data_IF_994539943355
#
_entry.id   IF_994539943355
#
_cell.length_a   1.000
_cell.length_b   1.000
_cell.length_c   1.000
_cell.angle_alpha   90.00
_cell.angle_beta   90.00
_cell.angle_gamma   90.00
#
_symmetry.space_group_name_H-M   'P 1'
#
loop_
_entity.id
_entity.type
_entity.pdbx_description
1 polymer ?
#
# COMPACT_ATOMS: atom_id res chain seq x y z
N UNK A 1 15.42 51.95 -15.07
CA UNK A 1 14.97 50.95 -13.73
C UNK A 1 14.31 50.07 -14.07
N UNK A 2 14.79 48.58 -14.07
CA UNK A 2 14.97 47.51 -15.01
C UNK A 2 13.54 46.76 -13.92
N UNK A 3 12.30 46.83 -14.21
CA UNK A 3 11.11 46.05 -14.06
C UNK A 3 11.27 44.88 -14.03
N UNK A 4 11.88 43.69 -13.31
CA UNK A 4 11.63 42.00 -13.54
C UNK A 4 10.10 41.58 -14.15
N UNK A 5 10.56 40.80 -14.66
CA UNK A 5 8.88 40.26 -15.76
C UNK A 5 8.32 39.94 -14.63
N UNK A 6 7.22 40.28 -14.82
CA UNK A 6 5.94 39.39 -14.11
C UNK A 6 5.67 38.07 -14.67
N UNK A 7 6.14 37.10 -13.93
CA UNK A 7 6.12 35.62 -14.06
C UNK A 7 4.96 35.37 -14.20
N UNK A 8 3.58 35.35 -14.64
CA UNK A 8 2.60 34.63 -14.78
C UNK A 8 2.75 33.06 -14.53
N UNK A 9 2.49 32.80 -13.01
CA UNK A 9 2.83 31.60 -12.37
C UNK A 9 1.97 30.82 -12.95
N UNK A 10 2.81 29.71 -14.00
CA UNK A 10 1.35 29.03 -14.65
C UNK A 10 0.77 28.01 -13.55
N UNK A 11 -0.42 28.04 -13.71
CA UNK A 11 -1.71 27.35 -12.67
C UNK A 11 -1.07 25.96 -12.63
N UNK A 12 -0.26 25.32 -13.71
CA UNK A 12 0.21 24.11 -13.05
C UNK A 12 1.60 24.31 -12.15
N UNK A 13 2.30 25.18 -12.30
CA UNK A 13 3.41 25.52 -11.68
C UNK A 13 2.97 25.42 -10.26
N UNK A 14 1.65 26.55 -10.01
CA UNK A 14 1.25 26.56 -8.72
C UNK A 14 0.83 25.21 -7.73
N UNK A 15 0.00 24.44 -8.86
CA UNK A 15 -0.83 23.19 -8.46
C UNK A 15 0.62 22.08 -7.92
N UNK A 16 1.87 21.97 -8.54
CA UNK A 16 2.58 21.15 -8.10
C UNK A 16 3.44 21.51 -7.63
N UNK A 17 3.95 23.41 -6.84
CA UNK A 17 4.01 23.69 -5.55
C UNK A 17 3.21 23.10 -4.80
N UNK A 18 2.40 22.76 -4.07
CA UNK A 18 1.60 23.13 -3.49
C UNK A 18 1.37 21.34 -3.09
N UNK A 19 1.23 20.80 -4.37
CA UNK A 19 1.28 19.10 -4.31
C UNK A 19 2.29 18.38 -3.77
N UNK A 20 3.73 19.44 -3.98
CA UNK A 20 5.38 18.83 -3.40
C UNK A 20 5.03 18.90 -1.69
N UNK A 21 5.07 20.10 -1.64
CA UNK A 21 4.80 20.42 -0.21
C UNK A 21 3.52 20.05 1.11
N UNK A 22 2.44 20.06 0.29
CA UNK A 22 1.71 19.13 1.11
C UNK A 22 2.24 17.57 1.12
N UNK A 23 2.96 16.73 0.00
CA UNK A 23 3.20 15.71 0.05
C UNK A 23 4.49 15.06 1.29
N UNK A 24 5.27 16.13 1.24
CA UNK A 24 6.87 16.34 2.11
C UNK A 24 6.06 16.30 3.68
N UNK A 25 4.99 17.69 3.37
CA UNK A 25 4.45 17.31 4.95
C UNK A 25 4.07 16.14 5.21
N UNK A 26 3.02 15.55 4.50
CA UNK A 26 2.27 14.26 4.69
C UNK A 26 3.10 12.70 5.20
N UNK A 27 4.61 12.98 3.91
CA UNK A 27 5.45 11.95 4.32
C UNK A 27 6.04 11.97 6.02
N UNK A 28 6.28 13.00 6.24
CA UNK A 28 7.20 13.32 7.59
C UNK A 28 5.94 12.88 8.76
N UNK A 29 4.45 13.64 8.74
CA UNK A 29 3.17 13.38 9.55
C UNK A 29 3.47 11.69 9.73
N UNK A 30 3.35 11.05 8.70
CA UNK A 30 3.28 9.58 8.83
C UNK A 30 4.40 8.47 9.04
N UNK A 31 5.56 9.54 8.81
CA UNK A 31 7.03 8.63 9.96
C UNK A 31 7.06 8.86 10.92
N UNK A 32 5.92 9.30 11.67
CA UNK A 32 6.41 9.93 13.03
C UNK A 32 7.00 11.09 13.59
N UNK A 33 7.88 10.93 14.37
CA UNK A 33 8.89 12.20 14.77
C UNK A 33 10.26 12.08 14.12
N UNK A 34 10.44 12.08 12.94
CA UNK A 34 11.81 11.70 12.18
C UNK A 34 12.60 13.25 12.68
N UNK A 35 12.10 14.68 13.31
CA UNK A 35 13.17 15.51 14.46
C UNK A 35 13.48 15.12 15.49
N UNK A 36 12.70 13.84 16.21
CA UNK A 36 12.94 13.98 17.71
C UNK A 36 13.70 12.64 18.03
N UNK A 37 15.10 12.64 17.58
CA UNK A 37 16.06 11.26 17.16
C UNK A 37 16.12 10.85 18.52
N UNK A 38 17.06 11.64 19.37
CA UNK A 38 17.11 11.91 20.96
C UNK A 38 16.10 10.73 21.63
N UNK A 39 14.47 10.71 21.38
CA UNK A 39 13.70 10.20 22.32
C UNK A 39 13.72 8.36 21.42
N UNK A 40 14.11 8.36 20.70
CA UNK A 40 14.35 6.77 20.24
C UNK A 40 15.48 6.29 21.09
N UNK A 41 15.19 4.62 20.97
CA UNK A 41 15.45 4.04 22.15
C UNK A 41 16.85 3.01 21.37
N UNK A 42 16.96 2.87 20.10
CA UNK A 42 17.81 2.45 19.08
C UNK A 42 18.95 3.17 18.64
N UNK A 43 20.15 3.69 18.68
CA UNK A 43 21.26 4.03 18.10
C UNK A 43 20.88 4.11 17.10
N UNK A 44 21.55 2.97 16.43
CA UNK A 44 21.50 2.37 15.37
C UNK A 44 20.28 1.68 14.46
N UNK A 45 20.31 1.87 13.18
CA UNK A 45 19.41 0.97 11.69
C UNK A 45 19.81 -0.44 11.66
N UNK A 46 18.92 -0.90 11.47
CA UNK A 46 19.39 -2.73 11.40
C UNK A 46 19.71 -3.39 10.37
N UNK A 47 19.85 -2.43 8.81
CA UNK A 47 20.41 -3.11 8.06
C UNK A 47 21.40 -1.71 7.57
N UNK A 48 21.27 -0.83 7.57
CA UNK A 48 22.79 -0.18 7.14
C UNK A 48 23.53 0.42 8.39
N UNK A 49 23.18 -0.04 9.17
CA UNK A 49 23.70 0.58 10.67
C UNK A 49 24.03 2.02 10.65
N UNK A 50 23.15 2.34 10.22
CA UNK A 50 23.31 4.54 10.15
C UNK A 50 23.07 4.45 11.57
N UNK A 51 23.83 5.79 12.08
CA UNK A 51 23.40 6.32 13.39
C UNK A 51 21.71 6.77 12.96
N UNK A 52 20.83 7.20 14.45
CA UNK A 52 20.40 7.97 13.96
C UNK A 52 19.80 9.28 13.48
N UNK A 53 21.27 9.97 13.64
CA UNK A 53 21.27 11.50 13.26
C UNK A 53 21.67 11.44 11.98
N UNK A 54 22.36 10.53 10.99
CA UNK A 54 23.07 10.68 10.15
C UNK A 54 21.64 10.25 8.53
N UNK A 55 21.04 9.66 9.41
CA UNK A 55 19.43 9.55 8.53
C UNK A 55 18.78 10.42 7.59
N UNK A 56 18.41 10.27 6.81
CA UNK A 56 17.62 11.21 5.75
C UNK A 56 16.17 11.41 6.61
N UNK A 57 15.75 12.43 6.90
CA UNK A 57 14.23 12.61 7.52
C UNK A 57 13.07 11.92 6.99
N UNK A 58 13.55 11.71 5.32
CA UNK A 58 12.71 11.25 4.06
C UNK A 58 12.80 9.90 4.21
N UNK A 59 14.01 9.82 4.79
CA UNK A 59 14.11 7.68 4.97
C UNK A 59 14.15 7.78 6.27
N UNK A 60 13.15 8.15 7.03
CA UNK A 60 12.98 7.32 8.48
C UNK A 60 11.49 7.05 9.04
N UNK A 61 11.51 6.11 9.66
CA UNK A 61 10.31 6.02 10.66
C UNK A 61 10.29 5.55 11.98
N UNK A 62 9.23 5.87 12.38
CA UNK A 62 9.29 5.75 14.22
C UNK A 62 8.06 5.46 14.06
N UNK A 63 7.93 4.23 15.83
CA UNK A 63 6.37 4.46 16.26
C UNK A 63 6.92 3.92 17.57
N UNK A 64 6.15 3.90 18.24
CA UNK A 64 5.77 4.09 19.91
C UNK A 64 5.59 2.74 20.00
N UNK A 65 5.95 1.72 20.75
CA UNK A 65 5.95 0.58 21.79
C UNK A 65 6.36 0.22 22.94
N UNK A 66 5.17 -0.58 23.62
CA UNK A 66 6.23 -0.35 24.92
C UNK A 66 6.46 0.78 25.84
N UNK A 67 6.03 2.05 25.37
CA UNK A 67 5.87 3.21 26.16
C UNK A 67 7.87 3.32 25.43
N UNK A 68 8.26 2.78 24.68
CA UNK A 68 9.70 3.43 23.79
C UNK A 68 9.39 3.78 22.70
N UNK A 69 10.12 4.31 21.82
CA UNK A 69 10.00 4.76 20.38
C UNK A 69 11.16 3.99 19.72
N UNK A 70 11.23 3.35 18.58
CA UNK A 70 11.18 2.75 18.44
C UNK A 70 11.92 3.08 16.38
N UNK A 71 13.07 3.22 16.13
CA UNK A 71 12.99 3.86 14.73
C UNK A 71 13.72 2.55 13.95
N UNK A 72 13.25 2.78 12.26
CA UNK A 72 13.68 2.27 11.32
C UNK A 72 14.11 3.26 9.97
N UNK A 73 15.27 2.73 9.28
CA UNK A 73 14.98 3.25 7.90
C UNK A 73 13.77 2.50 7.19
N UNK A 74 13.17 3.45 6.29
CA UNK A 74 12.11 3.05 5.22
C UNK A 74 11.77 1.80 4.44
N UNK A 75 13.51 1.80 3.79
CA UNK A 75 12.99 0.78 3.25
C UNK A 75 12.89 -0.48 4.21
N UNK A 76 13.96 -0.76 5.31
CA UNK A 76 13.74 -1.55 6.39
C UNK A 76 12.53 -1.81 7.00
N UNK A 77 12.01 -0.74 7.08
CA UNK A 77 10.45 -1.20 7.79
C UNK A 77 9.51 -1.79 6.46
N UNK A 78 9.35 -1.33 5.34
CA UNK A 78 8.78 -1.78 4.29
C UNK A 78 9.27 -3.04 3.89
N UNK A 79 10.06 -3.82 4.09
CA UNK A 79 10.75 -4.68 3.61
C UNK A 79 9.84 -5.93 4.77
N UNK A 80 10.21 -5.35 5.78
CA UNK A 80 9.93 -5.97 7.05
C UNK A 80 7.72 -6.22 6.96
N UNK A 81 7.36 -5.55 6.40
CA UNK A 81 6.03 -5.64 5.97
C UNK A 81 5.86 -6.52 4.79
N UNK A 82 6.94 -7.18 4.25
CA UNK A 82 6.76 -8.55 3.28
C UNK A 82 6.79 -9.75 3.67
N UNK A 83 6.79 -9.44 5.42
CA UNK A 83 6.82 -10.95 5.72
C UNK A 83 4.81 -11.17 6.29
N UNK A 84 4.64 -12.29 6.50
CA UNK A 84 3.18 -12.23 6.49
C UNK A 84 2.73 -12.14 8.39
N UNK A 85 4.11 -12.17 9.03
CA UNK A 85 3.36 -11.86 10.67
C UNK A 85 4.46 -10.81 10.96
N UNK A 86 4.55 -9.51 10.35
CA UNK A 86 5.56 -8.28 10.56
C UNK A 86 5.82 -7.74 12.03
N UNK A 87 6.42 -8.57 12.63
CA UNK A 87 7.46 -7.97 14.08
C UNK A 87 8.57 -6.82 14.62
N UNK A 88 8.05 -6.40 15.26
CA UNK A 88 9.52 -5.26 15.64
C UNK A 88 10.77 -6.39 16.10
N UNK A 89 11.97 -6.03 14.85
CA UNK A 89 12.99 -7.22 15.33
C UNK A 89 13.50 -7.04 16.95
N UNK A 90 13.75 -5.91 17.67
CA UNK A 90 14.21 -5.45 19.17
C UNK A 90 13.39 -5.93 20.18
N UNK A 91 11.82 -6.18 19.63
CA UNK A 91 10.80 -6.58 20.61
C UNK A 91 10.23 -8.38 20.44
N UNK A 92 9.78 -8.50 19.30
CA UNK A 92 9.41 -9.59 18.77
C UNK A 92 8.03 -9.66 18.34
N UNK A 93 7.51 -8.37 19.02
CA UNK A 93 6.09 -7.95 19.20
C UNK A 93 5.18 -7.60 17.68
N UNK A 94 4.23 -8.28 17.53
CA UNK A 94 3.99 -7.74 16.36
C UNK A 94 3.27 -6.12 15.78
N UNK A 95 3.69 -5.54 14.42
CA UNK A 95 3.73 -4.79 14.63
C UNK A 95 2.16 -4.26 14.57
N UNK A 96 1.62 -3.12 15.28
CA UNK A 96 0.47 -2.83 15.24
C UNK A 96 -0.18 -2.06 13.86
N UNK A 97 -1.94 -2.09 14.09
CA UNK A 97 -2.33 -2.13 12.71
C UNK A 97 -2.29 -0.60 12.34
N UNK A 98 -2.41 0.33 13.35
CA UNK A 98 -2.39 1.69 13.29
C UNK A 98 -0.55 1.95 12.64
N UNK A 99 0.20 1.09 12.98
CA UNK A 99 1.67 1.36 12.38
C UNK A 99 1.96 0.57 10.88
N UNK A 100 0.64 -0.79 10.77
CA UNK A 100 1.03 -0.95 9.38
C UNK A 100 0.25 -0.11 8.41
N UNK A 101 -0.70 0.29 9.07
CA UNK A 101 -1.67 1.38 7.78
C UNK A 101 -1.08 2.53 7.06
N UNK A 102 -0.49 3.13 8.68
CA UNK A 102 0.48 4.00 8.29
C UNK A 102 1.88 3.94 7.37
N UNK A 103 2.49 2.63 7.56
CA UNK A 103 3.72 2.33 6.53
C UNK A 103 3.65 2.25 5.11
N UNK A 104 2.06 1.56 5.26
CA UNK A 104 1.57 1.57 3.83
C UNK A 104 0.97 2.62 2.96
N UNK A 105 0.63 3.72 3.38
CA UNK A 105 0.30 4.96 3.21
C UNK A 105 1.51 5.69 2.94
N UNK A 106 2.40 5.86 3.36
CA UNK A 106 3.75 5.58 3.20
C UNK A 106 4.75 5.27 1.97
N UNK A 107 4.60 4.12 2.30
CA UNK A 107 5.53 3.21 0.61
C UNK A 107 4.26 3.51 -0.76
N UNK A 108 3.13 4.17 -0.08
CA UNK A 108 2.48 4.66 -1.45
C UNK A 108 2.89 6.20 -1.84
N UNK A 109 2.95 6.63 -1.31
CA UNK A 109 3.43 7.97 -1.21
C UNK A 109 4.99 8.45 -1.96
N UNK A 110 5.72 7.28 -1.63
CA UNK A 110 7.58 6.60 -2.02
C UNK A 110 7.39 6.62 -3.66
N UNK A 111 6.22 5.30 -3.54
CA UNK A 111 5.94 5.23 -5.10
C UNK A 111 5.51 5.89 -5.88
N UNK A 112 4.55 6.75 -5.68
CA UNK A 112 4.43 7.94 -6.48
C UNK A 112 5.46 8.73 -6.97
N UNK A 113 6.68 8.93 -5.91
CA UNK A 113 7.60 9.85 -6.27
C UNK A 113 8.81 9.25 -6.71
N UNK A 114 8.95 7.83 -6.90
CA UNK A 114 9.68 6.96 -7.45
C UNK A 114 11.14 6.69 -6.05
N UNK A 115 10.70 7.37 -5.52
CA UNK A 115 11.79 7.12 -4.07
C UNK A 115 12.38 5.88 -3.79
N UNK A 116 11.33 4.99 -4.20
CA UNK A 116 11.21 3.60 -3.73
C UNK A 116 10.87 2.64 -5.28
N UNK A 117 11.67 1.62 -4.93
CA UNK A 117 11.84 0.25 -6.32
C UNK A 117 12.02 -0.73 -5.71
N UNK A 118 11.22 -1.53 -5.08
CA UNK A 118 11.59 -2.64 -4.51
C UNK A 118 10.66 -3.60 -5.84
N UNK A 119 11.55 -4.88 -6.24
CA UNK A 119 9.95 -5.69 -6.81
C UNK A 119 9.05 -6.11 -6.72
N UNK A 120 8.21 -5.73 -7.11
CA UNK A 120 7.11 -6.40 -6.85
C UNK A 120 6.45 -7.45 -7.48
N UNK A 121 6.71 -8.13 -6.60
CA UNK A 121 6.35 -9.57 -6.79
C UNK A 121 5.10 -10.27 -6.50
N UNK A 122 4.66 -11.27 -7.06
CA UNK A 122 3.48 -11.91 -6.64
C UNK A 122 3.20 -11.95 -5.25
N UNK A 123 4.21 -12.76 -4.69
CA UNK A 123 4.44 -13.34 -3.43
C UNK A 123 3.80 -11.81 -2.18
N UNK A 124 4.82 -10.78 -2.85
CA UNK A 124 5.21 -9.53 -1.68
C UNK A 124 3.50 -8.77 -2.08
N UNK A 125 3.24 -9.12 -2.75
CA UNK A 125 1.68 -8.36 -3.24
C UNK A 125 0.35 -9.03 -2.44
N UNK A 126 0.63 -10.66 -2.86
CA UNK A 126 -0.36 -11.33 -2.06
C UNK A 126 -0.49 -10.99 -0.36
N UNK A 127 0.52 -11.28 0.24
CA UNK A 127 0.97 -10.24 1.40
C UNK A 127 0.33 -9.24 2.10
N UNK A 128 0.84 -7.91 1.17
CA UNK A 128 0.03 -6.86 0.92
C UNK A 128 -1.56 -7.06 1.27
N UNK A 129 -1.74 -7.42 0.63
CA UNK A 129 -3.58 -8.02 0.01
C UNK A 129 -4.23 -8.68 1.57
N UNK A 130 -3.42 -9.37 2.02
CA UNK A 130 -3.34 -9.95 3.19
C UNK A 130 -3.59 -9.07 4.52
N UNK A 131 -2.86 -8.53 4.51
CA UNK A 131 -2.51 -7.33 5.75
C UNK A 131 -3.65 -6.12 5.66
N UNK A 132 -3.82 -6.03 4.13
CA UNK A 132 -5.03 -4.53 3.84
C UNK A 132 -6.22 -4.97 4.37
N UNK A 133 -6.71 -6.52 4.20
CA UNK A 133 -7.95 -7.28 4.77
C UNK A 133 -7.83 -7.49 6.09
N UNK A 134 -6.76 -8.05 6.50
CA UNK A 134 -6.61 -7.57 7.76
C UNK A 134 -7.19 -6.75 9.02
N UNK A 135 -6.06 -5.66 8.32
CA UNK A 135 -7.01 -3.83 8.77
C UNK A 135 -7.76 -3.62 8.87
N UNK A 136 -8.81 -4.52 7.25
CA UNK A 136 -10.09 -4.21 7.52
C UNK A 136 -11.22 -4.58 8.87
N UNK A 137 -10.41 -5.65 9.68
CA UNK A 137 -11.26 -5.97 10.54
C UNK A 137 -11.61 -7.52 10.20
N UNK A 138 -11.48 -7.76 9.50
CA UNK A 138 -11.00 -9.32 8.77
C UNK A 138 -10.29 -10.11 9.45
N UNK A 139 -10.99 -11.72 9.92
CA UNK A 139 -10.11 -12.57 10.59
C UNK A 139 -8.31 -12.82 9.80
N UNK A 140 -7.82 -13.38 10.37
CA UNK A 140 -6.10 -13.49 9.92
C UNK A 140 -6.26 -14.57 8.57
N UNK A 141 -6.11 -13.42 7.22
CA UNK A 141 -6.10 -14.48 6.00
C UNK A 141 -4.81 -14.29 5.27
N UNK A 142 -4.48 -15.70 5.41
CA UNK A 142 -2.98 -15.89 5.35
C UNK A 142 -2.76 -16.63 2.99
N UNK A 143 -2.28 -15.14 3.21
CA UNK A 143 -1.24 -14.91 2.12
C UNK A 143 -1.32 -15.99 1.08
N UNK A 144 -1.16 -17.16 1.05
CA UNK A 144 -0.94 -18.58 0.47
C UNK A 144 -2.83 -18.51 -0.08
N UNK A 145 -3.96 -18.36 0.34
CA UNK A 145 -5.54 -18.54 -0.41
C UNK A 145 -5.04 -17.51 -1.35
N UNK A 146 -4.38 -16.99 -2.24
CA UNK A 146 -4.05 -16.12 -2.84
C UNK A 146 -3.05 -16.74 -3.90
N UNK A 147 -1.88 -16.78 -3.27
CA UNK A 147 -1.00 -17.45 -3.79
C UNK A 147 -1.05 -18.67 -4.63
N UNK A 148 -1.46 -19.42 -4.49
CA UNK A 148 -1.79 -20.98 -4.73
C UNK A 148 -2.98 -20.67 -5.56
N UNK A 149 -3.59 -20.02 -5.81
CA UNK A 149 -5.26 -20.26 -6.37
C UNK A 149 -5.08 -20.82 -7.64
N UNK A 150 -5.55 -21.82 -7.79
CA UNK A 150 -5.92 -22.30 -9.18
C UNK A 150 -6.57 -21.72 -10.00
N UNK A 151 -6.69 -22.11 -11.69
CA UNK A 151 -7.21 -21.28 -12.97
C UNK A 151 -8.42 -21.34 -12.34
N UNK A 152 -9.03 -22.28 -12.00
CA UNK A 152 -10.81 -22.74 -11.59
C UNK A 152 -10.93 -21.56 -10.69
N UNK A 153 -10.50 -21.66 -9.78
CA UNK A 153 -10.68 -20.71 -8.56
C UNK A 153 -10.04 -19.32 -9.08
N UNK A 154 -9.21 -18.78 -9.49
CA UNK A 154 -8.93 -17.31 -9.68
C UNK A 154 -10.23 -16.81 -11.15
N UNK A 155 -10.71 -18.05 -11.81
CA UNK A 155 -11.96 -17.69 -12.54
C UNK A 155 -13.39 -17.02 -12.06
N UNK A 156 -13.50 -18.51 -10.58
CA UNK A 156 -14.37 -17.80 -9.87
C UNK A 156 -14.54 -16.92 -9.00
N UNK A 157 -13.03 -16.63 -8.24
CA UNK A 157 -12.52 -15.51 -7.72
C UNK A 157 -13.42 -14.39 -8.38
N UNK A 158 -12.35 -14.20 -9.22
CA UNK A 158 -12.92 -12.46 -10.22
C UNK A 158 -14.45 -12.35 -10.75
N UNK A 159 -15.09 -13.36 -11.19
CA UNK A 159 -16.00 -13.06 -11.47
C UNK A 159 -17.10 -12.81 -10.37
N UNK A 160 -16.89 -13.70 -9.69
CA UNK A 160 -17.95 -13.26 -8.25
C UNK A 160 -17.42 -11.74 -7.90
N UNK A 161 -16.46 -11.61 -7.52
CA UNK A 161 -15.88 -9.87 -7.32
C UNK A 161 -16.73 -9.09 -8.20
N UNK A 162 -16.16 -9.39 -9.52
CA UNK A 162 -17.24 -8.23 -10.62
C UNK A 162 -18.81 -8.11 -10.98
N UNK A 163 -19.15 -9.42 -10.34
CA UNK A 163 -20.60 -9.49 -10.06
C UNK A 163 -20.99 -8.43 -9.04
N UNK A 164 -20.51 -8.56 -7.99
CA UNK A 164 -20.43 -7.77 -6.44
C UNK A 164 -20.56 -6.43 -6.68
N UNK A 165 -19.40 -6.24 -7.96
CA UNK A 165 -18.92 -4.56 -8.03
C UNK A 165 -20.11 -4.22 -9.16
N UNK A 166 -20.46 -4.56 -10.01
CA UNK A 166 -21.77 -4.30 -10.89
C UNK A 166 -23.11 -3.89 -10.06
N UNK A 167 -23.42 -5.47 -9.33
CA UNK A 167 -24.38 -5.05 -8.56
C UNK A 167 -24.60 -3.64 -7.80
N UNK A 168 -23.52 -3.62 -7.22
CA UNK A 168 -22.90 -2.36 -6.25
C UNK A 168 -23.22 -0.70 -6.61
N UNK A 169 -22.44 -1.19 -8.39
CA UNK A 169 -22.39 0.60 -8.56
C UNK A 169 -22.55 0.40 -9.77
N UNK A 170 -23.43 -0.45 -10.44
CA UNK A 170 -24.53 -0.08 -11.41
C UNK A 170 -25.36 1.37 -11.95
N UNK A 171 -25.72 1.53 -10.58
CA UNK A 171 -26.77 3.28 -10.69
C UNK A 171 -26.33 3.61 -9.91
N UNK A 172 -24.90 4.03 -9.82
CA UNK A 172 -23.90 5.00 -9.12
C UNK A 172 -22.44 4.99 -10.27
N UNK A 173 -22.84 5.86 -11.64
CA UNK A 173 -21.50 5.71 -12.21
C UNK A 173 -20.45 6.95 -11.15
N UNK A 174 -19.52 6.35 -11.43
CA UNK A 174 -17.98 7.26 -11.58
C UNK A 174 -16.94 7.14 -12.19
N UNK A 175 -16.30 8.23 -12.92
CA UNK A 175 -15.18 7.71 -13.70
C UNK A 175 -14.09 6.43 -13.50
N UNK A 176 -14.06 6.66 -11.95
CA UNK A 176 -13.72 5.77 -10.73
C UNK A 176 -13.97 4.67 -10.82
N UNK A 177 -15.16 4.42 -10.47
CA UNK A 177 -15.67 3.05 -10.30
C UNK A 177 -15.75 2.26 -11.72
N UNK A 178 -16.01 3.15 -13.10
CA UNK A 178 -15.83 2.86 -14.18
C UNK A 178 -14.09 1.69 -14.61
N UNK A 179 -13.04 2.69 -13.92
CA UNK A 179 -12.08 2.15 -13.61
C UNK A 179 -11.61 1.29 -13.02
N UNK A 180 -12.87 0.75 -12.09
CA UNK A 180 -12.14 -0.37 -11.38
C UNK A 180 -13.09 -1.26 -11.66
N UNK A 181 -14.33 -1.26 -12.34
CA UNK A 181 -15.13 -2.49 -13.24
C UNK A 181 -14.23 -2.92 -14.43
N UNK A 182 -13.68 -1.86 -15.45
CA UNK A 182 -12.76 -2.11 -16.01
C UNK A 182 -11.44 -2.86 -15.93
N UNK A 183 -10.87 -2.95 -14.79
CA UNK A 183 -9.90 -3.53 -14.05
C UNK A 183 -10.14 -4.98 -14.54
N UNK A 184 -11.21 -5.62 -13.63
CA UNK A 184 -11.53 -6.64 -12.81
C UNK A 184 -12.05 -7.44 -14.11
N UNK A 185 -13.08 -6.23 -15.04
CA UNK A 185 -13.49 -7.43 -16.26
C UNK A 185 -12.57 -7.57 -17.64
N UNK A 186 -10.99 -7.01 -17.19
CA UNK A 186 -10.25 -6.86 -18.44
C UNK A 186 -9.55 -8.64 -17.74
N UNK A 187 -9.31 -8.70 -16.24
CA UNK A 187 -8.59 -9.72 -15.47
C UNK A 187 -9.57 -11.15 -16.10
N UNK A 188 -11.14 -10.88 -15.96
CA UNK A 188 -12.15 -12.00 -16.44
C UNK A 188 -11.91 -12.49 -17.40
N UNK A 189 -11.98 -11.52 -18.90
CA UNK A 189 -11.65 -11.38 -19.91
C UNK A 189 -10.74 -12.25 -20.61
N UNK A 190 -9.61 -12.15 -19.92
CA UNK A 190 -8.09 -12.92 -20.38
C UNK A 190 -7.74 -13.75 -19.76
N UNK A 191 -8.74 -14.56 -18.89
CA UNK A 191 -8.34 -15.84 -18.02
C UNK A 191 -8.51 -17.03 -19.23
N UNK A 192 -9.05 -16.82 -20.31
CA UNK A 192 -9.58 -17.60 -20.87
C UNK A 192 -8.08 -18.08 -22.44
N UNK A 193 -7.55 -16.67 -21.99
CA UNK A 193 -6.56 -16.69 -23.60
C UNK A 193 -5.09 -16.44 -22.78
N UNK A 194 -4.48 -16.28 -21.57
CA UNK A 194 -3.44 -16.28 -20.93
C UNK A 194 -3.05 -17.66 -20.42
N UNK A 195 -1.92 -18.22 -20.88
CA UNK A 195 -1.48 -19.80 -20.77
C UNK A 195 -0.95 -19.33 -19.78
N UNK A 196 -0.25 -18.78 -19.28
CA UNK A 196 0.55 -18.10 -17.80
C UNK A 196 -0.21 -18.09 -16.47
N UNK A 197 -0.62 -18.48 -15.81
CA UNK A 197 -1.10 -18.96 -14.15
C UNK A 197 -0.61 -17.24 -13.50
N UNK A 198 0.31 -17.18 -13.39
CA UNK A 198 1.49 -16.54 -12.63
C UNK A 198 0.81 -15.10 -12.60
N UNK A 199 0.95 -15.21 -14.03
CA UNK A 199 0.54 -13.62 -14.88
C UNK A 199 -0.70 -12.94 -14.58
N UNK A 200 -1.49 -13.86 -14.71
CA UNK A 200 -3.30 -13.94 -14.11
C UNK A 200 -3.61 -13.44 -13.07
N UNK A 201 -2.79 -14.05 -11.76
CA UNK A 201 -3.10 -13.60 -10.86
C UNK A 201 -2.37 -12.33 -10.64
N UNK A 202 -1.06 -12.26 -10.55
CA UNK A 202 -0.63 -10.89 -10.77
C UNK A 202 -0.94 -10.08 -11.24
N UNK A 203 -1.83 -9.76 -12.25
CA UNK A 203 -2.50 -9.08 -12.51
C UNK A 203 -4.16 -8.50 -11.98
N UNK A 204 -4.79 -9.56 -11.51
CA UNK A 204 -5.19 -10.02 -11.01
C UNK A 204 -5.42 -9.25 -9.26
N UNK A 205 -4.22 -9.77 -8.26
CA UNK A 205 -4.01 -8.94 -7.46
C UNK A 205 -3.73 -7.69 -7.43
N UNK A 206 -2.75 -7.35 -8.48
CA UNK A 206 -2.12 -5.85 -8.60
C UNK A 206 -3.48 -4.94 -8.78
N UNK A 207 -4.55 -5.37 -9.57
CA UNK A 207 -5.56 -4.72 -9.79
C UNK A 207 -6.97 -4.55 -8.61
N UNK A 208 -6.61 -5.77 -7.45
CA UNK A 208 -7.15 -5.56 -6.39
C UNK A 208 -6.32 -4.41 -5.28
N UNK A 209 -5.45 -4.74 -5.25
CA UNK A 209 -4.63 -3.24 -4.72
C UNK A 209 -4.88 -2.22 -5.21
N UNK A 210 -4.71 -1.94 -6.58
CA UNK A 210 -4.70 -0.36 -6.55
C UNK A 210 -6.08 0.21 -6.38
N UNK A 211 -7.16 -0.84 -6.85
CA UNK A 211 -8.73 -0.44 -5.94
C UNK A 211 -8.73 0.03 -4.65
N UNK A 212 -8.19 -0.95 -3.81
CA UNK A 212 -7.84 -0.75 -2.43
C UNK A 212 -7.62 0.62 -1.33
N UNK A 213 -6.29 0.72 -2.43
CA UNK A 213 -5.47 1.92 -2.23
C UNK A 213 -6.18 3.32 -2.83
N UNK A 214 -6.77 3.39 -3.83
CA UNK A 214 -7.50 4.37 -4.37
C UNK A 214 -8.94 4.54 -3.42
N UNK A 215 -9.31 3.51 -3.30
CA UNK A 215 -10.58 3.75 -2.15
C UNK A 215 -10.56 4.61 -0.90
N UNK A 216 -10.95 5.12 -0.58
CA UNK A 216 -10.95 6.25 0.58
C UNK A 216 -11.54 4.99 2.18
N UNK A 217 -12.79 4.69 1.72
CA UNK A 217 -13.21 3.49 2.76
C UNK A 217 -13.27 2.19 2.29
N UNK A 218 -11.80 2.20 2.60
CA UNK A 218 -11.71 0.20 1.96
C UNK A 218 -12.08 -0.89 2.68
N UNK A 219 -13.32 -0.70 3.73
CA UNK A 219 -13.97 -1.75 4.21
C UNK A 219 -15.08 -2.36 2.90
N UNK A 220 -15.88 -1.65 2.28
CA UNK A 220 -16.79 -2.49 1.73
C UNK A 220 -16.33 -3.43 0.17
N UNK A 221 -15.18 -2.64 -0.19
CA UNK A 221 -14.47 -3.30 -1.16
C UNK A 221 -13.62 -4.21 -0.29
N UNK A 222 -12.96 -4.45 0.50
CA UNK A 222 -12.52 -5.36 1.12
C UNK A 222 -13.77 -6.15 1.70
N UNK A 223 -14.89 -6.02 1.91
CA UNK A 223 -15.75 -7.48 2.36
C UNK A 223 -16.07 -7.95 1.16
N UNK A 224 -16.21 -7.45 -0.47
CA UNK A 224 -16.81 -8.22 -1.58
C UNK A 224 -15.14 -9.06 -1.49
N UNK A 225 -14.48 -8.42 -1.87
CA UNK A 225 -12.82 -9.69 -1.79
C UNK A 225 -13.11 -10.59 -0.79
N UNK A 226 -13.14 -10.39 0.34
CA UNK A 226 -13.12 -11.35 1.27
C UNK A 226 -14.38 -12.62 0.68
N UNK A 227 -15.64 -12.23 0.78
CA UNK A 227 -16.53 -12.71 0.70
C UNK A 227 -16.77 -13.58 -0.98
N UNK A 228 -15.99 -12.93 -1.85
CA UNK A 228 -15.54 -14.01 -2.98
C UNK A 228 -14.72 -14.77 -2.24
N UNK A 229 -13.46 -14.78 -1.62
CA UNK A 229 -12.57 -15.52 -0.81
C UNK A 229 -13.05 -16.84 -0.16
N UNK A 230 -13.90 -16.11 0.43
CA UNK A 230 -15.14 -17.20 1.25
C UNK A 230 -16.03 -17.87 0.79
N UNK A 231 -16.38 -18.38 -0.57
CA UNK A 231 -17.09 -18.45 -1.55
C UNK A 231 -16.22 -19.54 -2.48
N UNK A 232 -15.15 -19.88 -2.29
CA UNK A 232 -14.18 -20.29 -3.10
C UNK A 232 -13.85 -21.97 -2.14
#
# INVERSE_FOLDING_TARGET
MWKPPTVETDSATLIQKIWRGWSVRRCLALAGDPLKRHDCHNEEELVTLEEKNHQNPLNFFSFLENGKRWWFGLDTIIKLMETETPKNPYTNEIISRDTRVRIYELRDLYWYRQLYNSPQTLHNKCIMLSHILEDQLFEKISYTRFEYMSRLTIVFFSSEIHRHLVARWRDKPSQKREKHLFLIESCVAKQYLEAHLEFLLFQLISSLLYMLRTTKNKFPLSFIIFGALQAM
#
